data_IF_771940108733
#
_entry.id   IF_771940108733
#
_cell.length_a   1.000
_cell.length_b   1.000
_cell.length_c   1.000
_cell.angle_alpha   90.00
_cell.angle_beta   90.00
_cell.angle_gamma   90.00
#
_symmetry.space_group_name_H-M   'P 1'
#
loop_
_entity.id
_entity.type
_entity.pdbx_description
1 polymer ?
#
# COMPACT_ATOMS: atom_id res chain seq x y z
N UNK A 1 4.87 -1.69 -6.16
CA UNK A 1 5.50 -2.75 -5.07
C UNK A 1 6.82 -2.56 -4.86
N UNK A 2 7.44 -2.78 -3.66
CA UNK A 2 8.99 -2.64 -3.03
C UNK A 2 9.47 -2.67 -4.66
N UNK A 3 9.98 -3.94 -5.20
CA UNK A 3 10.09 -3.43 -6.42
C UNK A 3 9.54 -3.71 -7.46
N UNK A 4 9.73 -3.45 -8.99
CA UNK A 4 9.38 -3.65 -10.22
C UNK A 4 9.22 -5.37 -10.28
N UNK A 5 7.99 -5.98 -10.51
CA UNK A 5 8.37 -7.14 -11.08
C UNK A 5 8.61 -8.21 -9.60
N UNK A 6 8.23 -7.90 -8.64
CA UNK A 6 8.39 -8.20 -7.28
C UNK A 6 7.23 -9.42 -7.74
N UNK A 7 7.62 -10.34 -7.46
CA UNK A 7 6.37 -11.47 -7.26
C UNK A 7 6.61 -12.42 -5.45
N UNK A 8 5.33 -12.22 -4.79
CA UNK A 8 5.43 -12.32 -3.41
C UNK A 8 5.30 -13.66 -2.99
N UNK A 9 5.20 -14.42 -2.40
CA UNK A 9 4.82 -15.93 -2.08
C UNK A 9 3.22 -15.99 -2.03
N UNK A 10 2.74 -17.40 -2.61
CA UNK A 10 1.85 -17.75 -2.72
C UNK A 10 0.35 -16.81 -3.41
N UNK A 11 1.28 -16.03 -4.35
CA UNK A 11 0.40 -15.16 -5.24
C UNK A 11 -0.29 -14.10 -4.65
N UNK A 12 0.23 -13.86 -3.22
CA UNK A 12 0.09 -12.34 -2.66
C UNK A 12 0.55 -11.54 -3.75
N UNK A 13 -0.22 -10.15 -3.61
CA UNK A 13 -0.12 -8.69 -4.49
C UNK A 13 0.06 -7.17 -3.26
N UNK A 14 1.01 -6.57 -3.55
CA UNK A 14 1.12 -5.17 -2.46
C UNK A 14 -0.05 -4.60 -3.49
N UNK A 15 -1.25 -3.95 -2.29
CA UNK A 15 -2.35 -3.51 -3.00
C UNK A 15 -1.68 -1.99 -3.87
N UNK A 16 -0.89 -1.57 -3.32
CA UNK A 16 -0.38 -0.17 -3.83
C UNK A 16 0.25 -0.65 -4.84
N UNK A 17 0.92 -1.84 -5.63
CA UNK A 17 1.00 -2.22 -6.73
C UNK A 17 -0.19 -2.36 -7.65
N UNK A 18 -1.17 -2.21 -7.03
CA UNK A 18 -2.42 -2.91 -8.02
C UNK A 18 -3.55 -1.87 -8.21
N UNK A 19 -3.12 -1.20 -7.12
CA UNK A 19 -4.88 0.28 -6.92
C UNK A 19 -4.15 1.39 -7.93
N UNK A 20 -2.74 1.24 -8.87
CA UNK A 20 -1.79 2.17 -9.77
C UNK A 20 -1.48 3.29 -9.10
N UNK A 21 -0.18 3.59 -9.53
CA UNK A 21 0.74 4.62 -8.45
C UNK A 21 -0.06 5.55 -7.80
N UNK A 22 0.17 5.97 -6.39
CA UNK A 22 -0.25 6.40 -5.86
C UNK A 22 0.55 8.12 -6.05
N UNK A 23 -0.52 9.01 -6.04
CA UNK A 23 0.34 10.39 -6.21
C UNK A 23 1.23 11.05 -5.22
N UNK A 24 1.60 12.26 -5.92
CA UNK A 24 3.08 12.30 -4.74
C UNK A 24 2.50 12.32 -3.57
N UNK A 25 3.61 12.14 -2.70
CA UNK A 25 4.20 12.22 -1.87
C UNK A 25 3.25 11.13 -0.55
N UNK A 26 3.22 9.99 -1.43
CA UNK A 26 2.84 8.72 -0.81
C UNK A 26 4.34 7.94 -0.24
N UNK A 27 3.97 8.00 1.30
CA UNK A 27 5.02 7.53 2.38
C UNK A 27 3.83 7.74 3.93
N UNK A 28 4.61 6.14 4.26
CA UNK A 28 3.84 5.82 5.59
C UNK A 28 5.23 6.11 6.87
N UNK A 29 6.46 6.70 6.41
CA UNK A 29 7.08 6.95 7.59
C UNK A 29 8.02 8.16 7.35
N UNK A 30 8.33 9.14 8.17
CA UNK A 30 9.35 9.66 8.50
C UNK A 30 9.99 9.54 9.42
N UNK A 31 11.60 9.85 9.41
CA UNK A 31 12.35 10.22 10.07
C UNK A 31 13.78 11.02 9.74
N UNK A 32 14.41 11.56 10.79
CA UNK A 32 15.46 12.03 10.77
C UNK A 32 16.53 11.15 10.72
N UNK A 33 17.17 10.80 9.60
CA UNK A 33 18.70 9.93 9.31
C UNK A 33 20.32 10.80 9.20
N UNK A 34 21.08 10.74 10.07
CA UNK A 34 22.06 10.94 9.56
C UNK A 34 21.94 12.84 9.02
N UNK A 35 20.65 13.30 9.57
CA UNK A 35 20.63 14.68 9.65
C UNK A 35 19.55 15.13 8.22
N UNK A 36 19.22 14.27 7.82
CA UNK A 36 18.43 14.20 6.50
C UNK A 36 16.62 13.82 6.68
N UNK A 37 15.99 14.19 6.35
CA UNK A 37 14.21 13.64 6.60
C UNK A 37 14.36 12.68 5.01
N UNK A 38 14.13 11.74 6.26
CA UNK A 38 14.00 9.64 5.14
C UNK A 38 12.40 10.32 5.34
N UNK A 39 11.76 10.32 3.49
CA UNK A 39 10.34 9.86 3.59
C UNK A 39 10.33 8.50 3.42
N UNK A 40 10.16 7.50 3.59
CA UNK A 40 10.04 5.77 2.84
C UNK A 40 8.78 5.49 3.01
N UNK A 41 7.95 4.69 2.11
CA UNK A 41 7.06 3.37 2.44
C UNK A 41 7.42 2.34 3.25
N UNK A 42 7.32 2.04 4.12
CA UNK A 42 8.09 0.44 5.29
C UNK A 42 6.12 0.05 5.40
N UNK A 43 5.32 0.12 5.50
CA UNK A 43 3.69 -0.09 5.81
C UNK A 43 3.12 -0.34 4.04
N UNK A 44 2.61 -1.59 4.46
CA UNK A 44 2.37 -2.81 3.49
C UNK A 44 1.29 -3.22 3.83
N UNK A 45 0.32 -3.57 3.02
CA UNK A 45 -0.93 -3.85 3.04
C UNK A 45 -0.97 -5.66 1.34
N UNK A 46 -0.29 -6.22 2.13
CA UNK A 46 -0.97 -7.43 0.87
C UNK A 46 -1.97 -8.46 0.72
N UNK A 47 -2.25 -8.59 -0.48
CA UNK A 47 -3.69 -9.21 -0.70
C UNK A 47 -3.58 -10.46 -1.49
N UNK A 48 -3.98 -11.65 -1.10
CA UNK A 48 -4.13 -12.21 -2.24
C UNK A 48 -4.51 -12.23 -3.67
N UNK A 49 -3.70 -12.53 -4.62
CA UNK A 49 -3.63 -11.99 -6.20
C UNK A 49 -5.24 -12.40 -6.82
N UNK A 50 -5.83 -13.20 -6.00
CA UNK A 50 -7.64 -13.36 -6.17
C UNK A 50 -8.31 -12.09 -6.49
N UNK A 51 -7.69 -11.13 -5.20
CA UNK A 51 -8.85 -10.04 -4.89
C UNK A 51 -7.94 -8.77 -5.33
N UNK A 52 -6.93 -8.79 -6.29
CA UNK A 52 -6.07 -7.61 -6.77
C UNK A 52 -6.98 -6.82 -7.28
N UNK A 53 -7.78 -7.56 -8.63
CA UNK A 53 -8.85 -6.73 -9.30
C UNK A 53 -9.90 -5.95 -8.23
N UNK A 54 -10.35 -6.01 -6.90
CA UNK A 54 -11.01 -5.77 -6.10
C UNK A 54 -10.45 -4.44 -4.92
N UNK A 55 -9.26 -4.33 -5.36
CA UNK A 55 -8.66 -3.13 -4.89
C UNK A 55 -8.96 -2.10 -5.03
N UNK A 56 -9.72 -1.33 -4.14
CA UNK A 56 -10.48 0.11 -5.06
C UNK A 56 -9.48 1.20 -4.71
N UNK A 57 -8.76 1.53 -4.09
CA UNK A 57 -7.92 2.39 -3.90
C UNK A 57 -7.24 2.38 -2.16
N UNK A 58 -5.69 3.50 -2.50
CA UNK A 58 -5.03 2.96 -1.48
C UNK A 58 -4.69 4.80 -0.73
N UNK A 59 -3.90 4.90 0.52
CA UNK A 59 -3.90 6.48 0.96
C UNK A 59 -3.23 6.42 2.05
N UNK A 60 -1.78 6.74 2.32
CA UNK A 60 -1.72 6.68 3.46
C UNK A 60 -1.61 8.46 3.75
N UNK A 61 -2.28 8.50 5.54
CA UNK A 61 -3.23 9.33 6.43
C UNK A 61 -1.85 10.42 7.00
N UNK A 62 -0.83 11.23 5.81
CA UNK A 62 0.61 11.44 6.44
C UNK A 62 -0.10 12.96 7.35
N UNK A 63 -0.97 13.35 7.48
CA UNK A 63 -1.82 14.26 9.00
C UNK A 63 -1.80 13.81 10.10
N UNK A 64 -1.83 12.32 10.55
CA UNK A 64 -2.17 11.73 11.23
C UNK A 64 -1.33 11.21 12.05
N UNK A 65 -0.02 12.95 12.88
CA UNK A 65 1.38 12.77 13.40
C UNK A 65 1.41 11.81 14.80
N UNK A 66 0.62 11.10 15.16
CA UNK A 66 0.61 10.19 16.93
C UNK A 66 2.23 9.32 17.18
N UNK A 67 2.56 9.02 15.73
CA UNK A 67 3.74 8.39 15.25
C UNK A 67 4.87 8.63 14.60
N UNK A 68 5.97 8.28 14.38
CA UNK A 68 6.97 8.44 13.32
C UNK A 68 6.28 7.61 11.26
N UNK A 69 5.40 6.47 12.12
CA UNK A 69 4.89 5.99 10.82
C UNK A 69 2.83 6.72 10.62
N UNK A 70 3.07 6.83 10.09
CA UNK A 70 1.47 7.73 9.22
C UNK A 70 0.58 6.12 8.85
N UNK A 71 -0.69 5.80 9.15
CA UNK A 71 -1.59 4.79 8.78
C UNK A 71 -1.77 5.00 7.36
N UNK A 72 -1.83 3.58 6.97
CA UNK A 72 -2.11 2.90 5.58
C UNK A 72 -3.64 2.94 5.29
N UNK A 73 -4.45 3.29 4.51
CA UNK A 73 -5.62 3.12 4.45
C UNK A 73 -5.69 2.07 2.78
N UNK A 74 -6.15 1.12 2.87
CA UNK A 74 -6.92 0.10 1.72
C UNK A 74 -8.19 0.18 1.83
N UNK A 75 -8.57 0.60 0.45
CA UNK A 75 -10.31 -0.15 0.27
C UNK A 75 -10.49 -1.22 -0.77
N UNK A 76 -11.29 -1.90 -0.45
CA UNK A 76 -11.36 -3.41 -1.12
C UNK A 76 -12.55 -3.63 -0.83
N UNK A 77 -13.44 -4.13 -2.24
CA UNK A 77 -14.46 -4.86 -2.58
C UNK A 77 -14.57 -6.19 -2.46
N UNK A 78 -15.17 -6.79 -1.15
CA UNK A 78 -15.51 -8.03 -0.75
C UNK A 78 -17.31 -8.50 -0.78
N UNK A 79 -17.94 -7.65 -0.97
CA UNK A 79 -19.16 -8.17 -1.25
C UNK A 79 -19.86 -7.80 -2.49
N UNK A 80 -19.21 -7.55 -3.64
CA UNK A 80 -19.13 -7.65 -4.71
C UNK A 80 -19.13 -9.31 -5.10
N UNK A 81 -20.30 -10.20 -5.36
CA UNK A 81 -19.80 -11.27 -5.79
C UNK A 81 -19.21 -11.60 -6.79
N UNK A 82 -18.04 -12.41 -6.68
CA UNK A 82 -16.96 -12.86 -7.99
C UNK A 82 -18.02 -13.04 -9.18
N UNK A 83 -17.58 -12.94 -10.55
CA UNK A 83 -17.99 -13.41 -11.68
C UNK A 83 -16.93 -14.82 -11.35
N UNK A 84 -17.33 -16.30 -11.06
CA UNK A 84 -16.52 -17.47 -11.21
C UNK A 84 -16.40 -17.37 -12.40
N UNK A 85 -15.02 -16.64 -13.48
CA UNK A 85 -14.57 -17.35 -14.58
C UNK A 85 -13.60 -18.68 -14.48
#
# INVERSE_FOLDING_TARGET
PYHRGAAYLSGFVDAAAVAGEPVPDFHTHVKTIDGRLAKRRLDHCFVGGMFAGRVRSISADIGEVASDHFPLRVDIDLETPGIAT
#
